data_IF_098456972105
#
_entry.id   IF_098456972105
#
_cell.length_a   1.000
_cell.length_b   1.000
_cell.length_c   1.000
_cell.angle_alpha   90.00
_cell.angle_beta   90.00
_cell.angle_gamma   90.00
#
_symmetry.space_group_name_H-M   'P 1'
#
loop_
_entity.id
_entity.type
_entity.pdbx_description
1 polymer ?
#
# COMPACT_ATOMS: atom_id res chain seq x y z
N UNK A 1 -13.75 16.16 -1.83
CA UNK A 1 -13.26 14.73 -0.83
C UNK A 1 -12.98 13.54 -1.54
N UNK A 2 -11.86 13.69 -2.19
CA UNK A 2 -11.55 12.73 -3.33
C UNK A 2 -11.05 11.29 -2.82
N UNK A 3 -10.20 11.32 -1.77
CA UNK A 3 -9.95 9.77 -1.08
C UNK A 3 -10.58 9.26 -0.62
N UNK A 4 -12.11 9.21 0.37
CA UNK A 4 -12.89 8.58 0.95
C UNK A 4 -13.68 7.92 0.29
N UNK A 5 -13.45 8.01 -1.31
CA UNK A 5 -14.10 6.97 -2.31
C UNK A 5 -13.58 5.65 -2.36
N UNK A 6 -11.80 6.20 -1.65
CA UNK A 6 -11.14 4.86 -2.43
C UNK A 6 -10.14 3.97 -1.28
N UNK A 7 -10.57 3.75 0.05
CA UNK A 7 -10.94 3.90 1.20
C UNK A 7 -10.87 1.97 0.73
N UNK A 8 -10.48 1.22 0.60
CA UNK A 8 -10.22 -0.07 0.51
C UNK A 8 -10.05 -0.77 -0.85
N UNK A 9 -9.30 0.34 -1.41
CA UNK A 9 -8.77 0.38 -2.89
C UNK A 9 -7.56 -0.26 -3.01
N UNK A 10 -7.22 -0.71 -4.30
CA UNK A 10 -5.22 -1.30 -4.70
C UNK A 10 -4.69 0.80 -5.05
N UNK A 11 -3.63 0.56 -4.31
CA UNK A 11 -2.98 2.17 -5.02
C UNK A 11 -1.63 1.79 -5.14
N UNK A 12 -1.02 1.96 -6.08
CA UNK A 12 0.51 2.22 -5.92
C UNK A 12 0.76 3.82 -5.85
N UNK A 13 1.60 3.62 -5.11
CA UNK A 13 2.46 4.79 -4.45
C UNK A 13 4.10 4.88 -4.91
N UNK A 14 4.76 5.97 -5.32
CA UNK A 14 5.92 6.09 -5.53
C UNK A 14 6.38 7.43 -4.74
N UNK A 15 7.35 6.98 -3.65
CA UNK A 15 8.04 7.41 -2.57
C UNK A 15 9.12 8.46 -3.56
N UNK A 16 9.12 9.51 -2.80
CA UNK A 16 10.37 10.51 -2.97
C UNK A 16 11.64 9.32 -3.30
N UNK A 17 12.13 8.46 -2.78
CA UNK A 17 13.33 7.61 -2.87
C UNK A 17 13.34 6.73 -4.18
N UNK A 18 12.27 6.80 -4.92
CA UNK A 18 11.94 6.57 -6.04
C UNK A 18 11.53 4.63 -6.21
N UNK A 19 11.15 4.17 -5.01
CA UNK A 19 10.88 3.56 -4.35
C UNK A 19 9.31 3.32 -4.90
N UNK A 20 8.73 2.16 -5.23
CA UNK A 20 7.19 1.90 -6.08
C UNK A 20 6.44 0.81 -5.28
N UNK A 21 5.88 1.40 -4.12
CA UNK A 21 4.90 0.28 -3.63
C UNK A 21 3.52 0.05 -4.46
N UNK A 22 2.79 -1.58 -4.19
CA UNK A 22 1.36 -1.39 -4.43
C UNK A 22 1.02 -2.33 -3.25
N UNK A 23 -0.29 -1.62 -2.94
CA UNK A 23 -1.11 -2.11 -1.81
C UNK A 23 -2.45 -1.59 -1.32
N UNK A 24 -2.90 -2.03 -0.57
CA UNK A 24 -4.47 -1.60 -0.99
C UNK A 24 -4.30 -0.41 0.61
N UNK A 25 -5.01 0.60 0.21
CA UNK A 25 -4.90 1.87 0.52
C UNK A 25 -5.99 1.59 2.11
N UNK A 26 -5.59 1.36 3.34
CA UNK A 26 -6.62 0.80 4.50
C UNK A 26 -7.11 2.23 4.59
N UNK A 27 -6.26 3.46 5.35
CA UNK A 27 -6.80 4.16 5.38
C UNK A 27 -6.05 5.42 5.01
N UNK A 28 -6.91 6.84 5.21
CA UNK A 28 -6.08 8.10 4.74
C UNK A 28 -6.62 9.16 5.26
N UNK A 29 -5.41 10.27 6.10
CA UNK A 29 -5.40 10.75 7.05
C UNK A 29 -5.33 12.11 5.86
N UNK A 30 -5.34 13.36 6.77
CA UNK A 30 -4.48 14.49 6.57
C UNK A 30 -3.06 14.73 6.46
N UNK A 31 -2.59 14.22 7.41
CA UNK A 31 -1.26 13.74 7.55
C UNK A 31 -0.62 12.75 6.29
N UNK A 32 -1.52 11.50 6.01
CA UNK A 32 -0.89 10.71 5.22
C UNK A 32 -1.92 9.40 5.36
N UNK A 33 -1.31 8.33 5.01
CA UNK A 33 -1.96 7.27 4.44
C UNK A 33 -1.47 5.86 4.88
N UNK A 34 -2.23 5.01 5.10
CA UNK A 34 -2.16 3.62 5.31
C UNK A 34 -1.76 2.48 4.36
N UNK A 35 -1.37 2.31 3.85
CA UNK A 35 -0.89 1.02 2.85
C UNK A 35 -0.39 -0.29 3.39
N UNK A 36 -1.86 -1.48 3.14
CA UNK A 36 -1.44 -2.57 3.25
C UNK A 36 -0.48 -3.24 2.19
N UNK A 37 0.61 -3.98 2.35
CA UNK A 37 1.38 -4.75 1.17
C UNK A 37 1.40 -6.19 1.64
N UNK A 38 0.68 -6.83 0.80
CA UNK A 38 0.68 -8.18 0.89
C UNK A 38 1.86 -8.91 0.23
N UNK A 39 2.89 -9.47 1.15
CA UNK A 39 4.48 -9.70 0.85
C UNK A 39 4.03 -11.40 1.09
N UNK A 40 4.46 -12.21 0.15
CA UNK A 40 4.95 -13.46 0.09
C UNK A 40 6.03 -13.92 0.87
N UNK A 41 6.09 -14.05 2.00
CA UNK A 41 7.32 -14.31 2.69
C UNK A 41 7.58 -15.89 3.35
N UNK A 42 8.41 -16.48 2.89
CA UNK A 42 8.49 -17.50 3.53
C UNK A 42 9.47 -17.69 5.19
N UNK A 43 9.07 -17.45 6.22
CA UNK A 43 9.56 -17.52 6.63
C UNK A 43 10.31 -18.89 7.49
N UNK A 44 11.78 -18.44 7.91
CA UNK A 44 12.70 -19.95 8.28
C UNK A 44 11.75 -20.42 8.94
N UNK A 45 11.68 -21.85 8.83
CA UNK A 45 11.02 -22.97 8.90
C UNK A 45 9.53 -23.28 8.28
N UNK A 46 8.84 -22.89 7.77
CA UNK A 46 7.33 -22.99 6.74
C UNK A 46 7.69 -23.98 6.03
N UNK A 47 6.93 -24.77 5.59
CA UNK A 47 6.76 -25.69 4.32
C UNK A 47 6.63 -24.91 3.25
N UNK A 48 5.56 -23.92 3.41
CA UNK A 48 4.76 -23.69 2.63
C UNK A 48 4.74 -21.50 2.42
N UNK A 49 4.62 -20.90 1.10
CA UNK A 49 4.85 -20.03 1.62
C UNK A 49 3.21 -18.70 2.11
N UNK A 50 3.60 -18.03 2.97
CA UNK A 50 2.73 -17.51 3.67
C UNK A 50 2.12 -15.71 3.19
N UNK A 51 1.03 -15.72 2.63
CA UNK A 51 0.92 -14.49 2.24
C UNK A 51 0.97 -13.19 3.27
N UNK A 52 2.06 -12.93 3.98
CA UNK A 52 1.74 -11.90 5.07
C UNK A 52 1.10 -10.15 4.51
N UNK A 53 0.25 -9.79 5.23
CA UNK A 53 0.30 -8.13 5.27
C UNK A 53 0.58 -7.76 6.09
N UNK A 54 1.67 -6.90 5.01
CA UNK A 54 2.25 -5.80 6.51
C UNK A 54 1.69 -4.69 5.88
N UNK A 55 0.73 -3.57 7.08
CA UNK A 55 0.55 -1.92 6.91
C UNK A 55 1.70 -1.13 7.15
N UNK A 56 1.74 -0.91 6.23
CA UNK A 56 2.95 0.64 6.07
C UNK A 56 2.14 2.12 6.09
N UNK A 57 2.50 2.96 6.97
CA UNK A 57 2.50 4.03 7.10
C UNK A 57 3.08 4.74 6.33
N UNK A 58 2.44 5.97 5.34
CA UNK A 58 3.49 6.55 4.88
C UNK A 58 2.73 8.04 4.53
N UNK A 59 3.57 9.26 5.55
CA UNK A 59 3.12 10.53 5.04
C UNK A 59 3.43 10.95 3.87
N UNK A 60 2.77 11.49 3.16
CA UNK A 60 2.10 12.56 1.96
C UNK A 60 3.46 13.30 1.65
N UNK A 61 4.28 14.16 2.46
CA UNK A 61 5.21 14.58 2.21
C UNK A 61 6.43 13.46 1.78
N UNK A 62 6.69 11.97 1.87
CA UNK A 62 7.33 11.63 1.31
C UNK A 62 6.89 10.61 -0.06
N UNK A 63 5.78 11.16 -0.57
CA UNK A 63 5.15 10.46 -1.93
C UNK A 63 5.69 11.49 -2.63
N UNK A 64 6.07 10.81 -4.04
CA UNK A 64 6.36 11.70 -5.15
C UNK A 64 4.98 11.79 -5.66
N UNK A 65 4.30 10.59 -5.89
CA UNK A 65 2.90 10.07 -6.96
C UNK A 65 2.37 9.14 -6.09
N UNK A 66 1.04 9.01 -6.18
CA UNK A 66 0.01 8.13 -5.74
C UNK A 66 -1.28 8.02 -6.99
N UNK A 67 -0.76 6.50 -7.73
CA UNK A 67 -1.79 6.36 -8.67
C UNK A 67 -2.29 5.40 -8.31
N UNK A 68 -3.94 5.39 -8.59
CA UNK A 68 -5.11 4.38 -8.24
C UNK A 68 -5.18 3.22 -9.31
N UNK A 69 -4.64 1.92 -8.91
CA UNK A 69 -4.96 0.79 -9.65
C UNK A 69 -6.21 0.37 -9.54
N UNK A 70 -6.99 0.48 -10.87
CA UNK A 70 -7.94 0.30 -10.74
C UNK A 70 -8.18 -1.21 -11.27
N UNK A 71 -7.93 -2.46 -10.62
CA UNK A 71 -7.96 -3.70 -10.85
C UNK A 71 -9.43 -3.78 -11.96
N UNK A 72 -9.87 -3.97 -13.17
CA UNK A 72 -11.51 -4.60 -13.60
C UNK A 72 -11.20 -5.39 -13.45
N UNK A 73 -11.96 -6.39 -12.59
CA UNK A 73 -12.14 -7.63 -13.05
C UNK A 73 -13.58 -8.10 -13.45
#
# INVERSE_FOLDING_TARGET
RQYKKYEGKEVEVLTKDGRKLSGILSSSDSEGFTLTVKRRVKPEGAKRKIEIEEDLRFVYEEIKQTKYLIQFK
#
